data_IF_709155139492
#
_entry.id   IF_709155139492
#
_cell.length_a   1.000
_cell.length_b   1.000
_cell.length_c   1.000
_cell.angle_alpha   90.00
_cell.angle_beta   90.00
_cell.angle_gamma   90.00
#
_symmetry.space_group_name_H-M   'P 1'
#
loop_
_entity.id
_entity.type
_entity.pdbx_description
1 polymer ?
#
# COMPACT_ATOMS: atom_id res chain seq x y z
N UNK A 1 6.76 -9.97 -16.30
CA UNK A 1 7.37 -8.77 -15.46
C UNK A 1 6.06 -8.85 -14.20
N UNK A 2 5.31 -8.36 -14.92
CA UNK A 2 3.88 -8.48 -13.85
C UNK A 2 3.61 -10.05 -12.64
N UNK A 3 4.12 -11.15 -13.02
CA UNK A 3 3.92 -12.33 -12.07
C UNK A 3 4.86 -12.20 -11.38
N UNK A 4 6.07 -11.58 -11.38
CA UNK A 4 7.65 -11.39 -10.83
C UNK A 4 7.35 -11.04 -9.89
N UNK A 5 6.58 -9.44 -10.19
CA UNK A 5 6.25 -8.49 -9.09
C UNK A 5 5.29 -8.51 -8.36
N UNK A 6 4.83 -9.30 -8.21
CA UNK A 6 2.91 -10.23 -7.70
C UNK A 6 3.76 -10.87 -6.74
N UNK A 7 4.87 -12.19 -7.05
CA UNK A 7 5.15 -12.97 -5.81
C UNK A 7 6.46 -12.19 -5.35
N UNK A 8 7.29 -10.87 -5.69
CA UNK A 8 7.98 -10.20 -4.96
C UNK A 8 7.05 -9.62 -3.60
N UNK A 9 5.98 -9.40 -4.22
CA UNK A 9 5.17 -8.49 -3.32
C UNK A 9 4.71 -9.64 -2.06
N UNK A 10 4.13 -10.78 -2.77
CA UNK A 10 3.85 -12.17 -1.62
C UNK A 10 5.21 -12.50 -0.61
N UNK A 11 6.57 -12.48 -1.31
CA UNK A 11 7.67 -12.21 -0.38
C UNK A 11 8.05 -11.56 0.82
N UNK A 12 7.92 -10.37 0.18
CA UNK A 12 8.23 -8.95 0.80
C UNK A 12 7.62 -8.76 2.08
N UNK A 13 6.07 -9.87 2.12
CA UNK A 13 5.33 -9.63 3.19
C UNK A 13 5.56 -10.18 4.74
N UNK A 14 6.46 -11.32 4.64
CA UNK A 14 7.21 -11.79 5.65
C UNK A 14 8.05 -11.20 6.46
N UNK A 15 8.61 -10.41 5.00
CA UNK A 15 9.71 -9.64 6.10
C UNK A 15 9.03 -8.14 6.76
N UNK A 16 8.18 -7.64 6.04
CA UNK A 16 6.86 -6.73 6.70
C UNK A 16 7.07 -6.99 8.17
N UNK A 17 6.08 -8.38 8.48
CA UNK A 17 5.91 -8.51 9.22
C UNK A 17 6.29 -9.57 10.93
N UNK A 18 8.06 -9.08 9.98
CA UNK A 18 8.89 -9.49 10.97
C UNK A 18 9.29 -8.27 11.71
N UNK A 19 9.58 -7.54 10.84
CA UNK A 19 9.81 -5.89 11.19
C UNK A 19 8.58 -5.42 12.15
N UNK A 20 7.42 -5.71 11.62
CA UNK A 20 6.13 -5.04 12.60
C UNK A 20 6.44 -5.88 13.59
N UNK A 21 6.62 -7.05 13.90
CA UNK A 21 7.00 -7.86 15.37
C UNK A 21 7.94 -7.32 16.16
N UNK A 22 9.09 -6.73 15.78
CA UNK A 22 9.96 -6.32 16.47
C UNK A 22 9.64 -4.85 16.68
N UNK A 23 8.68 -4.12 15.99
CA UNK A 23 8.33 -2.43 16.06
C UNK A 23 7.54 -2.64 17.59
N UNK A 24 6.27 -3.58 17.16
CA UNK A 24 5.12 -4.04 18.45
C UNK A 24 6.40 -4.06 20.05
N UNK A 25 7.24 -5.48 19.48
CA UNK A 25 7.90 -5.39 21.34
C UNK A 25 8.59 -4.01 21.82
N UNK A 26 8.90 -3.01 21.27
CA UNK A 26 9.91 -1.84 20.97
C UNK A 26 8.32 -0.69 21.62
N UNK A 27 7.71 -0.71 21.20
CA UNK A 27 6.26 0.03 21.46
C UNK A 27 5.66 -0.63 22.84
N UNK A 28 5.49 -1.61 23.23
CA UNK A 28 5.05 -2.19 24.43
C UNK A 28 6.53 -2.19 25.24
N UNK A 29 7.51 -1.90 25.34
CA UNK A 29 8.37 -1.57 25.92
C UNK A 29 8.51 0.01 26.52
N UNK A 30 7.54 0.73 25.79
CA UNK A 30 6.87 2.17 25.95
C UNK A 30 6.12 2.90 26.28
N UNK A 31 5.10 1.37 26.88
CA UNK A 31 3.93 1.24 26.77
C UNK A 31 2.79 2.18 25.85
N UNK A 32 3.49 1.58 25.02
CA UNK A 32 2.31 2.47 23.57
C UNK A 32 1.65 1.22 22.97
N UNK A 33 0.30 1.38 23.13
CA UNK A 33 -0.34 -0.10 22.18
C UNK A 33 -0.55 0.10 21.06
N UNK A 34 -0.69 -1.10 20.11
CA UNK A 34 -0.68 -1.63 19.13
C UNK A 34 -2.14 -0.87 18.23
N UNK A 35 -3.26 -0.33 19.10
CA UNK A 35 -3.90 0.34 18.62
C UNK A 35 -3.98 1.78 18.82
N UNK A 36 -2.86 2.09 18.96
CA UNK A 36 -2.62 3.84 19.10
C UNK A 36 -2.25 4.26 17.61
N UNK A 37 -2.87 5.57 17.26
CA UNK A 37 -2.94 6.00 16.16
C UNK A 37 -1.15 5.90 15.71
N UNK A 38 -0.15 6.06 16.39
CA UNK A 38 1.25 6.14 16.11
C UNK A 38 1.81 4.56 15.76
N UNK A 39 1.12 3.84 16.33
CA UNK A 39 1.55 2.29 15.95
C UNK A 39 0.81 1.97 14.89
N UNK A 40 -0.20 2.54 14.03
CA UNK A 40 -0.85 2.48 12.59
C UNK A 40 -0.11 3.02 11.35
N UNK A 41 0.40 4.07 11.97
CA UNK A 41 1.62 5.05 11.45
C UNK A 41 2.46 4.41 10.68
N UNK A 42 3.59 4.05 12.03
CA UNK A 42 4.73 3.16 11.66
C UNK A 42 4.45 1.99 11.08
N UNK A 43 3.49 1.19 11.68
CA UNK A 43 2.83 0.04 10.62
C UNK A 43 2.90 -0.07 9.15
N UNK A 44 2.01 0.94 8.82
CA UNK A 44 1.90 1.15 7.48
C UNK A 44 2.84 1.43 6.58
N UNK A 45 3.81 2.71 7.78
CA UNK A 45 5.15 3.04 7.22
C UNK A 45 5.96 1.68 6.57
N UNK A 46 6.14 0.94 7.41
CA UNK A 46 6.89 -0.68 7.02
C UNK A 46 6.59 -1.10 5.64
N UNK A 47 5.14 -1.48 5.94
CA UNK A 47 4.25 -1.72 4.56
C UNK A 47 4.66 -1.63 3.70
N UNK A 48 4.11 0.19 3.24
CA UNK A 48 4.80 0.83 1.97
C UNK A 48 6.15 0.84 1.51
N UNK A 49 6.83 1.21 2.63
CA UNK A 49 8.70 0.96 2.54
C UNK A 49 8.79 -0.30 1.85
N UNK A 50 8.41 -1.99 2.23
CA UNK A 50 8.64 -2.98 1.51
C UNK A 50 8.05 -3.46 0.48
N UNK A 51 6.70 -2.66 0.49
CA UNK A 51 5.98 -2.63 -1.34
C UNK A 51 6.68 -2.43 -2.19
N UNK A 52 7.14 -0.49 -1.76
CA UNK A 52 8.25 -0.47 -3.21
C UNK A 52 9.06 -0.71 -2.87
N UNK A 53 10.24 -1.12 -1.91
CA UNK A 53 11.80 -2.34 -1.90
C UNK A 53 11.08 -3.53 -3.20
N UNK A 54 10.21 -4.30 -3.07
CA UNK A 54 9.65 -5.36 -3.94
C UNK A 54 9.50 -5.09 -5.30
N UNK A 55 8.86 -3.78 -5.29
CA UNK A 55 8.45 -3.02 -7.04
C UNK A 55 9.86 -2.95 -7.46
N UNK A 56 10.80 -2.18 -7.23
CA UNK A 56 11.60 -1.28 -7.32
C UNK A 56 13.11 -2.27 -7.37
N UNK A 57 13.63 -3.44 -6.97
CA UNK A 57 13.74 -4.48 -6.95
C UNK A 57 14.51 -4.83 -8.32
N UNK A 58 12.99 -5.88 -8.33
CA UNK A 58 11.93 -6.38 -9.43
C UNK A 58 12.37 -5.28 -10.85
N UNK A 59 11.75 -4.42 -10.81
CA UNK A 59 11.65 -3.75 -11.59
C UNK A 59 13.01 -2.74 -12.86
N UNK A 60 13.42 -2.02 -11.62
CA UNK A 60 14.36 -0.79 -12.23
C UNK A 60 15.62 -1.33 -12.62
N UNK A 61 15.97 -2.53 -13.51
CA UNK A 61 16.89 -2.77 -14.59
C UNK A 61 15.85 -3.92 -15.57
N UNK A 62 14.68 -3.68 -15.49
CA UNK A 62 14.05 -4.42 -16.55
C UNK A 62 13.45 -3.06 -17.44
N UNK A 63 14.07 -4.26 -19.23
CA UNK A 63 13.28 -3.37 -20.63
C UNK A 63 11.76 -3.05 -20.03
N UNK A 64 11.05 -3.92 -19.14
CA UNK A 64 9.56 -3.66 -19.24
C UNK A 64 9.10 -2.72 -17.95
N UNK A 65 10.06 -1.90 -18.12
CA UNK A 65 10.05 -0.31 -17.09
C UNK A 65 10.47 0.82 -18.23
N UNK A 66 9.56 0.74 -18.73
CA UNK A 66 10.35 1.64 -19.92
C UNK A 66 9.19 3.34 -19.95
N UNK A 67 8.01 3.12 -19.39
CA UNK A 67 7.23 4.50 -19.11
C UNK A 67 6.78 5.16 -17.54
N UNK A 68 7.30 5.94 -17.74
CA UNK A 68 7.07 6.62 -15.97
C UNK A 68 4.99 5.92 -15.33
N UNK A 69 5.00 5.66 -15.91
CA UNK A 69 2.98 5.10 -15.64
C UNK A 69 3.43 3.82 -14.63
N UNK A 70 4.50 2.42 -15.42
CA UNK A 70 4.82 1.86 -14.91
C UNK A 70 5.15 1.59 -13.55
N UNK A 71 5.48 2.57 -12.96
CA UNK A 71 6.02 3.45 -11.97
C UNK A 71 4.72 2.71 -10.97
N UNK A 72 3.64 3.77 -11.41
CA UNK A 72 2.11 2.81 -10.48
C UNK A 72 1.82 1.79 -10.55
N UNK A 73 1.50 1.08 -11.75
CA UNK A 73 1.04 -1.06 -12.47
C UNK A 73 2.07 -1.17 -11.55
N UNK A 74 3.35 -1.61 -11.15
CA UNK A 74 3.94 -2.27 -10.84
C UNK A 74 4.14 -1.88 -9.29
N UNK A 75 3.67 -1.31 -8.70
CA UNK A 75 3.36 -0.33 -7.35
C UNK A 75 2.28 -0.82 -6.61
N UNK A 76 1.09 -0.96 -7.96
CA UNK A 76 -0.32 -1.82 -7.65
C UNK A 76 -0.03 -3.42 -7.77
N UNK A 77 0.52 -3.92 -8.52
CA UNK A 77 0.84 -5.54 -8.97
C UNK A 77 1.62 -5.99 -7.75
N UNK A 78 2.44 -5.07 -6.64
CA UNK A 78 2.90 -5.48 -5.56
C UNK A 78 2.66 -5.35 -4.41
N UNK A 79 1.63 -4.48 -4.64
CA UNK A 79 0.55 -4.66 -2.99
C UNK A 79 -0.13 -5.56 -3.01
N UNK A 80 -0.77 -6.12 -4.57
CA UNK A 80 -1.88 -6.30 -4.64
C UNK A 80 -0.87 -8.49 -4.29
N UNK A 81 0.12 -8.37 -4.31
CA UNK A 81 0.67 -9.76 -4.03
C UNK A 81 1.31 -9.88 -2.01
N UNK A 82 1.36 -8.81 -1.87
CA UNK A 82 1.26 -8.48 -0.47
C UNK A 82 0.23 -8.70 0.23
N UNK A 83 -0.90 -7.94 -0.51
CA UNK A 83 -2.48 -8.10 0.54
C UNK A 83 -2.82 -9.52 0.38
N UNK A 84 -2.52 -10.35 -1.06
CA UNK A 84 -3.04 -11.93 -0.85
C UNK A 84 -2.07 -12.01 0.22
N UNK A 85 -0.81 -11.97 0.47
CA UNK A 85 -0.36 -12.70 1.31
C UNK A 85 -1.16 -12.56 2.68
N UNK A 86 -0.86 -11.20 3.05
CA UNK A 86 -1.54 -10.69 4.55
C UNK A 86 -2.61 -11.29 4.65
N UNK A 87 -3.87 -11.25 3.89
CA UNK A 87 -5.20 -12.05 3.61
C UNK A 87 -5.34 -13.76 4.34
N UNK A 88 -3.99 -14.26 3.29
CA UNK A 88 -3.54 -15.51 3.82
C UNK A 88 -3.13 -15.92 5.13
N UNK A 89 -2.10 -15.43 5.37
CA UNK A 89 -1.87 -15.11 7.27
C UNK A 89 -3.01 -15.45 8.42
N UNK A 90 -3.82 -13.76 7.94
CA UNK A 90 -5.14 -13.90 8.91
C UNK A 90 -6.08 -14.81 8.80
N UNK A 91 -6.32 -15.53 7.47
CA UNK A 91 -7.41 -16.63 7.20
C UNK A 91 -7.00 -18.20 7.97
N UNK A 92 -5.83 -18.29 7.98
CA UNK A 92 -4.83 -19.56 8.98
C UNK A 92 -5.27 -19.13 10.24
N UNK A 93 -5.65 -18.36 10.96
CA UNK A 93 -5.61 -17.82 12.20
C UNK A 93 -7.07 -18.33 12.68
N UNK A 94 -8.24 -18.17 11.59
CA UNK A 94 -9.47 -18.54 12.02
C UNK A 94 -10.11 -20.12 11.86
N UNK A 95 -10.40 -20.53 13.18
CA UNK A 95 -10.61 -21.65 12.84
C UNK A 95 -12.33 -22.33 12.11
N UNK A 96 -13.04 -21.17 12.33
CA UNK A 96 -14.16 -21.27 11.59
C UNK A 96 -14.50 -20.83 9.92
N UNK A 97 -14.49 -22.16 9.03
CA UNK A 97 -14.68 -21.64 8.12
C UNK A 97 -15.70 -20.54 7.47
N UNK A 98 -16.58 -20.22 8.07
CA UNK A 98 -17.94 -19.54 7.62
C UNK A 98 -17.06 -17.79 7.87
N UNK A 99 -16.84 -18.32 9.12
CA UNK A 99 -15.92 -16.91 9.54
C UNK A 99 -15.06 -16.41 9.04
N UNK A 100 -13.79 -17.64 8.12
CA UNK A 100 -12.77 -17.00 7.34
C UNK A 100 -13.60 -16.96 5.90
N UNK A 101 -14.24 -16.99 5.63
CA UNK A 101 -14.94 -16.57 4.33
C UNK A 101 -15.99 -15.03 4.33
N UNK A 102 -16.44 -14.95 5.58
CA UNK A 102 -17.30 -13.21 5.41
C UNK A 102 -15.65 -12.88 5.85
N UNK A 103 -15.11 -12.87 6.38
CA UNK A 103 -13.72 -12.15 6.53
C UNK A 103 -12.71 -11.53 5.66
N UNK A 104 -12.36 -12.94 4.57
CA UNK A 104 -12.08 -12.79 3.21
C UNK A 104 -12.82 -11.60 2.01
N UNK A 105 -14.18 -11.88 1.95
CA UNK A 105 -14.67 -11.09 1.20
C UNK A 105 -14.50 -10.10 1.85
N UNK A 106 -14.84 -9.24 3.00
CA UNK A 106 -14.23 -7.58 4.00
C UNK A 106 -13.43 -6.87 3.35
N UNK A 107 -12.11 -8.35 3.92
CA UNK A 107 -11.04 -7.37 3.53
C UNK A 107 -10.17 -7.50 1.96
N UNK A 108 -10.99 -8.36 1.03
CA UNK A 108 -10.92 -8.16 -0.20
C UNK A 108 -11.33 -6.75 -0.61
N UNK A 109 -12.10 -6.53 -0.74
CA UNK A 109 -12.96 -5.47 -0.70
C UNK A 109 -12.40 -4.33 -0.38
N UNK A 110 -11.99 -4.25 0.95
CA UNK A 110 -11.50 -3.09 1.85
C UNK A 110 -10.39 -2.93 1.97
N UNK A 111 -9.67 -3.84 2.35
CA UNK A 111 -7.81 -4.01 2.52
C UNK A 111 -6.73 -4.07 1.53
N UNK A 112 -7.71 -4.91 0.45
CA UNK A 112 -6.92 -4.77 -0.75
C UNK A 112 -6.60 -3.96 -1.53
N UNK A 113 -8.25 -3.21 -1.73
CA UNK A 113 -8.10 -2.14 -2.47
C UNK A 113 -7.51 -0.69 -1.67
N UNK A 114 -7.33 -0.49 -0.40
CA UNK A 114 -6.48 0.44 0.15
C UNK A 114 -5.12 -0.34 -0.46
N UNK A 115 -4.73 -1.24 -0.41
CA UNK A 115 -3.51 -1.23 -0.50
C UNK A 115 -3.00 -0.64 -1.72
N UNK A 116 -3.86 -1.31 -2.69
CA UNK A 116 -3.80 -1.00 -4.23
C UNK A 116 -3.71 0.76 -4.09
N UNK A 117 -4.24 1.40 -3.92
CA UNK A 117 -4.84 3.01 -3.75
C UNK A 117 -3.84 3.41 -2.59
N UNK A 118 -3.25 3.15 -2.07
CA UNK A 118 -1.94 3.47 -1.01
C UNK A 118 -0.41 3.09 -1.68
N UNK A 119 -0.34 2.26 -2.71
CA UNK A 119 0.90 1.87 -3.02
C UNK A 119 0.76 2.35 -4.79
N UNK A 120 -0.70 2.92 -5.04
CA UNK A 120 -0.86 3.83 -6.25
C UNK A 120 0.13 5.13 -5.95
N UNK A 121 -0.42 5.81 -4.78
CA UNK A 121 0.29 6.97 -4.19
C UNK A 121 1.64 6.97 -4.74
N UNK A 122 2.44 6.05 -4.01
CA UNK A 122 3.78 5.54 -3.82
C UNK A 122 4.20 5.65 -5.32
N UNK A 123 3.64 4.85 -6.14
CA UNK A 123 3.49 4.91 -7.82
C UNK A 123 3.40 6.22 -8.67
N UNK A 124 2.72 6.67 -8.39
CA UNK A 124 2.37 8.33 -8.78
C UNK A 124 3.92 9.08 -8.64
N UNK A 125 4.34 8.99 -6.99
CA UNK A 125 5.37 9.97 -6.75
C UNK A 125 7.25 9.26 -7.32
N UNK A 126 7.22 8.28 -7.63
CA UNK A 126 7.91 7.22 -8.28
C UNK A 126 8.28 7.75 -9.50
N UNK A 127 6.70 7.45 -10.64
CA UNK A 127 6.78 8.20 -11.87
C UNK A 127 7.09 9.85 -12.27
N UNK A 128 6.27 10.57 -10.69
CA UNK A 128 7.00 12.11 -11.26
C UNK A 128 8.52 12.41 -10.73
N UNK A 129 8.88 11.52 -10.03
CA UNK A 129 10.49 11.74 -10.05
C UNK A 129 11.25 10.81 -11.59
N UNK A 130 10.40 10.13 -12.41
CA UNK A 130 11.47 9.60 -13.28
C UNK A 130 11.17 10.78 -14.40
N UNK A 131 9.85 11.07 -14.66
CA UNK A 131 9.82 12.13 -15.20
C UNK A 131 10.44 13.84 -15.46
N UNK A 132 10.80 13.91 -14.19
CA UNK A 132 11.57 14.94 -13.72
C UNK A 132 12.95 14.79 -14.40
N UNK A 133 13.36 13.71 -14.10
CA UNK A 133 14.81 13.25 -14.37
C UNK A 133 15.09 12.70 -15.77
N UNK A 134 13.89 12.51 -16.46
CA UNK A 134 13.83 12.14 -18.27
C UNK A 134 13.98 13.60 -18.57
N UNK A 135 13.27 14.72 -18.25
CA UNK A 135 13.49 16.03 -18.51
C UNK A 135 14.56 17.00 -18.10
N UNK A 136 15.48 16.78 -16.98
CA UNK A 136 16.70 17.01 -16.82
C UNK A 136 16.79 18.12 -15.84
N UNK A 137 15.44 18.22 -15.22
CA UNK A 137 15.29 18.26 -13.70
C UNK A 137 15.86 18.08 -12.64
N UNK A 138 16.62 19.00 -12.05
CA UNK A 138 16.82 18.45 -10.64
C UNK A 138 16.00 18.07 -9.75
N UNK A 139 15.62 16.61 -9.52
CA UNK A 139 14.70 15.72 -8.60
C UNK A 139 15.78 15.44 -7.67
N UNK A 140 15.28 15.19 -6.12
CA UNK A 140 15.75 14.11 -5.03
C UNK A 140 14.85 12.89 -4.94
N UNK A 141 15.48 11.57 -4.33
CA UNK A 141 14.54 10.72 -3.85
C UNK A 141 13.90 10.84 -2.72
N UNK A 142 14.07 12.43 -2.38
CA UNK A 142 12.83 12.86 -0.88
C UNK A 142 11.74 12.76 -2.10
N UNK A 143 11.81 12.35 -3.00
CA UNK A 143 9.80 12.85 -3.69
C UNK A 143 9.01 11.60 -3.95
N UNK A 144 9.80 10.19 -3.39
CA UNK A 144 9.42 8.81 -3.70
C UNK A 144 9.27 9.14 -2.21
N UNK A 145 10.27 9.57 -1.46
CA UNK A 145 9.93 9.24 0.19
C UNK A 145 8.45 10.32 0.71
N UNK A 146 8.46 11.87 0.22
CA UNK A 146 7.08 12.04 0.34
C UNK A 146 5.91 11.02 0.01
N UNK A 147 5.78 10.24 -1.55
CA UNK A 147 4.72 9.61 -1.65
C UNK A 147 4.21 8.40 -0.55
N UNK A 148 5.68 7.62 0.05
CA UNK A 148 5.61 6.60 1.17
C UNK A 148 5.24 6.85 2.07
N UNK A 149 5.51 8.45 2.60
CA UNK A 149 4.54 9.44 3.76
C UNK A 149 3.32 9.04 4.05
N UNK A 150 3.00 9.85 2.43
CA UNK A 150 1.42 9.80 2.47
C UNK A 150 0.76 8.93 2.50
N UNK A 151 0.83 7.76 1.26
CA UNK A 151 0.46 6.47 1.40
C UNK A 151 0.21 5.98 2.74
N UNK A 152 1.42 5.39 3.49
CA UNK A 152 1.20 5.29 5.12
C UNK A 152 0.48 5.98 5.71
N UNK A 153 0.43 7.34 5.92
CA UNK A 153 -0.94 8.00 6.41
C UNK A 153 -2.46 8.21 5.78
N UNK A 154 -2.53 7.44 4.52
CA UNK A 154 -4.07 7.28 3.91
C UNK A 154 -4.06 6.30 4.43
N UNK A 155 -3.31 4.73 4.23
CA UNK A 155 -3.13 3.60 4.92
C UNK A 155 -3.64 3.56 6.69
N UNK A 156 -2.72 3.86 7.88
CA UNK A 156 -3.20 4.10 8.89
C UNK A 156 -4.44 4.96 9.21
N UNK A 157 -5.09 5.91 8.34
CA UNK A 157 -6.37 6.57 8.76
C UNK A 157 -7.43 5.46 8.33
N UNK A 158 -7.28 4.86 7.26
CA UNK A 158 -7.92 3.43 7.07
C UNK A 158 -7.99 2.25 8.15
N UNK A 159 -6.88 2.21 8.98
CA UNK A 159 -7.09 1.35 9.47
C UNK A 159 -7.76 1.48 10.97
N UNK A 160 -7.64 2.99 11.39
CA UNK A 160 -7.87 3.40 12.25
C UNK A 160 -9.58 3.70 12.19
N UNK A 161 -9.88 3.99 10.41
CA UNK A 161 -11.38 3.99 10.41
C UNK A 161 -12.32 2.85 10.92
N UNK A 162 -11.75 1.26 10.36
CA UNK A 162 -12.08 0.18 10.46
C UNK A 162 -12.51 0.16 11.95
N UNK A 163 -11.40 0.11 12.75
CA UNK A 163 -11.31 -0.24 14.31
C UNK A 163 -12.39 0.47 14.87
N UNK A 164 -12.80 1.94 14.87
CA UNK A 164 -13.41 2.73 14.89
C UNK A 164 -14.91 1.96 14.90
N UNK A 165 -15.24 1.53 13.41
CA UNK A 165 -16.16 1.01 12.80
C UNK A 165 -17.12 0.07 13.51
N UNK A 166 -15.65 -1.11 13.96
CA UNK A 166 -15.88 -2.25 14.42
C UNK A 166 -16.67 -1.73 15.68
N UNK A 167 -15.69 -1.19 16.54
CA UNK A 167 -16.82 -0.96 18.03
C UNK A 167 -18.26 -0.33 18.26
N UNK A 168 -18.57 0.37 17.10
CA UNK A 168 -19.92 0.91 17.13
C UNK A 168 -21.24 0.19 15.68
N UNK A 169 -21.24 -0.97 15.75
CA UNK A 169 -22.09 -2.04 14.99
C UNK A 169 -22.89 -0.83 13.88
N UNK A 170 -22.22 -2.00 12.58
CA UNK A 170 -23.31 -2.12 11.50
C UNK A 170 -23.02 -0.92 9.95
N UNK A 171 -23.38 0.72 11.07
CA UNK A 171 -23.39 1.41 10.26
C UNK A 171 -22.35 2.56 9.57
N UNK A 172 -21.33 2.29 10.65
CA UNK A 172 -19.81 3.20 10.26
C UNK A 172 -19.28 2.47 9.41
N UNK A 173 -19.31 1.25 8.93
CA UNK A 173 -18.62 0.67 7.29
C UNK A 173 -18.76 1.34 6.53
N UNK A 174 -19.68 2.80 6.13
CA UNK A 174 -20.07 3.40 5.51
C UNK A 174 -18.14 4.42 5.24
N UNK A 175 -18.11 4.77 6.40
CA UNK A 175 -17.14 5.59 6.56
C UNK A 175 -15.54 5.28 5.56
N UNK A 176 -15.20 4.15 6.17
CA UNK A 176 -14.34 3.40 4.95
C UNK A 176 -14.44 3.22 3.40
N UNK A 177 -15.79 2.46 3.74
CA UNK A 177 -16.48 2.94 1.58
C UNK A 177 -15.77 4.25 1.68
N UNK A 178 -16.61 5.26 1.52
CA UNK A 178 -16.43 6.65 1.04
C UNK A 178 -14.57 7.05 1.11
N UNK A 179 -14.00 6.80 2.04
CA UNK A 179 -13.46 6.74 2.09
C UNK A 179 -12.18 6.51 0.72
N UNK A 180 -12.41 5.25 0.93
CA UNK A 180 -11.49 4.50 -0.14
C UNK A 180 -12.29 4.94 -1.82
N UNK A 181 -13.40 5.54 -1.88
CA UNK A 181 -14.03 5.96 -3.12
C UNK A 181 -13.15 7.62 -3.41
N UNK A 182 -12.98 8.02 -2.29
CA UNK A 182 -12.32 9.72 -2.73
C UNK A 182 -11.05 9.25 -3.24
N UNK A 183 -10.08 8.94 -2.48
CA UNK A 183 -8.69 8.02 -3.00
C UNK A 183 -9.06 7.79 -3.83
N UNK A 184 -10.02 6.63 -4.67
CA UNK A 184 -9.65 6.14 -5.87
C UNK A 184 -9.93 7.01 -7.09
N UNK A 185 -11.01 8.07 -6.52
CA UNK A 185 -10.99 9.09 -7.58
C UNK A 185 -9.34 9.93 -7.94
N UNK A 186 -9.02 10.45 -6.62
CA UNK A 186 -7.86 11.19 -6.92
C UNK A 186 -7.08 10.51 -7.49
N UNK A 187 -6.45 9.29 -7.22
CA UNK A 187 -5.49 7.99 -8.02
C UNK A 187 -6.00 7.83 -9.41
N UNK A 188 -7.21 7.79 -10.00
CA UNK A 188 -7.48 7.74 -11.49
C UNK A 188 -6.89 9.11 -11.85
N UNK A 189 -7.28 10.27 -11.52
CA UNK A 189 -7.11 11.37 -11.97
C UNK A 189 -5.30 11.43 -11.97
N UNK A 190 -4.74 10.99 -11.00
CA UNK A 190 -3.00 11.11 -10.75
C UNK A 190 -2.45 10.21 -12.03
N UNK A 191 -3.13 9.01 -12.78
CA UNK A 191 -2.93 8.25 -13.51
C UNK A 191 -2.94 8.51 -14.67
N UNK A 192 -4.37 9.55 -15.09
CA UNK A 192 -4.28 10.36 -16.32
C UNK A 192 -3.79 11.25 -16.47
N UNK A 193 -3.18 11.69 -15.38
CA UNK A 193 -2.14 13.11 -16.12
C UNK A 193 -0.49 12.52 -16.24
N UNK A 194 -0.05 11.64 -15.47
CA UNK A 194 0.93 10.60 -15.88
C UNK A 194 0.73 10.23 -17.29
N UNK A 195 -0.37 9.77 -17.28
CA UNK A 195 -0.68 8.57 -19.08
C UNK A 195 -0.54 9.91 -20.24
N UNK A 196 -1.02 11.09 -19.43
CA UNK A 196 -1.13 12.48 -20.59
C UNK A 196 0.20 13.24 -20.68
N UNK A 197 1.62 13.25 -20.04
CA UNK A 197 2.73 13.65 -19.57
C UNK A 197 3.36 12.80 -20.61
N UNK A 198 3.34 11.50 -20.56
CA UNK A 198 4.46 10.59 -21.57
C UNK A 198 4.14 10.70 -23.03
N UNK A 199 2.98 11.14 -23.50
CA UNK A 199 2.55 11.73 -24.54
C UNK A 199 2.97 12.74 -25.48
N UNK A 200 3.09 13.93 -24.29
CA UNK A 200 4.06 15.23 -24.94
C UNK A 200 5.37 14.89 -24.75
N UNK A 201 6.14 13.83 -24.50
CA UNK A 201 8.01 13.83 -24.59
C UNK A 201 8.44 12.89 -25.21
#
# INVERSE_FOLDING_TARGET
MIAKVFFAGVLITFFATAFQLLFSDVFKSFNIEESAPVSFLAFAFIEETFKFLAAYLVVRKSRFFDEPIDAMIYMIVASLGFAMAENMMMAFNILNFVEVFKIIIIRFVGATLLHALSSAVVGYYWAKHIIAKNAGQRTSSAVIVKGILLASLLHAIFNYLIIISEEQMSKMLIYPIIFLIIIALFIFWDFEKIKGSAQKS
#
